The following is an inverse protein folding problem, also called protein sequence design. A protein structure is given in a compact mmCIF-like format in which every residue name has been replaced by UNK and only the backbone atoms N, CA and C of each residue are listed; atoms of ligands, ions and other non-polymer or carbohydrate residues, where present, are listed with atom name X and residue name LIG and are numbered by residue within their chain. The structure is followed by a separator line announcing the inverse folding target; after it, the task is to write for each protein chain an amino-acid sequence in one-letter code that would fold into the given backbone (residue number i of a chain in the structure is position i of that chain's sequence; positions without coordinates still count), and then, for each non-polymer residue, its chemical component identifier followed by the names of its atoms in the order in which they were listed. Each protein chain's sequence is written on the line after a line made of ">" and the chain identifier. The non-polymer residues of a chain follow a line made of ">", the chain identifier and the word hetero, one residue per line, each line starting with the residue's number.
data_IF_923158165565
#
_entry.id   IF_923158165565
#
_cell.length_a   1.000
_cell.length_b   1.000
_cell.length_c   1.000
_cell.angle_alpha   90.00
_cell.angle_beta   90.00
_cell.angle_gamma   90.00
#
_symmetry.space_group_name_H-M   'P 1'
#
loop_
_entity.id
_entity.type
_entity.pdbx_description
1 polymer ?
#
# COMPACT_ATOMS: atom_id res chain seq x y z
N UNK A 1 -19.93 7.16 -7.03
CA UNK A 1 -20.01 5.96 -6.15
C UNK A 1 -21.31 6.83 -5.16
N UNK A 2 -22.20 5.80 -4.44
CA UNK A 2 -22.92 6.11 -3.35
C UNK A 2 -22.85 4.88 -2.15
N UNK A 3 -22.96 5.39 -1.09
CA UNK A 3 -23.10 4.26 0.20
C UNK A 3 -24.16 3.94 0.07
N UNK A 4 -24.01 2.30 0.12
CA UNK A 4 -25.02 1.24 0.20
C UNK A 4 -25.98 1.75 1.70
N UNK A 5 -27.40 2.00 1.80
CA UNK A 5 -28.24 1.75 3.13
C UNK A 5 -27.67 1.19 3.94
N UNK A 6 -27.65 1.04 5.36
CA UNK A 6 -27.29 0.68 6.62
C UNK A 6 -28.18 -0.94 6.18
N UNK A 7 -29.50 -1.03 5.77
CA UNK A 7 -30.45 -1.76 6.17
C UNK A 7 -30.11 -2.73 4.85
N UNK A 8 -29.22 -2.24 3.89
CA UNK A 8 -28.96 -3.64 2.80
C UNK A 8 -28.92 -4.59 3.42
N UNK A 9 -29.80 -5.74 2.31
CA UNK A 9 -29.69 -7.31 2.68
C UNK A 9 -28.07 -7.93 3.04
N UNK A 10 -27.04 -7.49 2.29
CA UNK A 10 -25.83 -7.57 2.09
C UNK A 10 -24.78 -7.36 3.60
N UNK A 11 -25.12 -6.26 4.29
CA UNK A 11 -24.84 -5.85 5.10
C UNK A 11 -25.02 -6.23 5.99
N UNK A 12 -24.19 -6.62 7.59
CA UNK A 12 -24.79 -7.38 8.74
C UNK A 12 -25.82 -6.17 9.43
N UNK A 13 -26.79 -7.38 9.91
CA UNK A 13 -27.92 -6.59 11.01
C UNK A 13 -27.67 -6.41 12.28
N UNK A 14 -26.50 -6.74 12.37
CA UNK A 14 -26.20 -6.89 14.25
C UNK A 14 -25.68 -5.41 14.40
N UNK A 15 -26.49 -5.24 15.80
CA UNK A 15 -26.70 -3.98 16.19
C UNK A 15 -24.61 -3.47 16.75
N UNK A 16 -23.89 -4.31 16.73
CA UNK A 16 -22.36 -3.69 16.50
C UNK A 16 -22.11 -3.78 15.36
N UNK A 17 -21.95 -4.47 14.25
CA UNK A 17 -22.16 -4.07 13.11
C UNK A 17 -22.49 -3.02 12.77
N UNK A 18 -23.66 -2.74 12.32
CA UNK A 18 -24.03 -1.42 12.37
C UNK A 18 -23.79 -0.22 13.16
N UNK A 19 -23.12 -0.16 14.46
CA UNK A 19 -22.61 0.91 15.02
C UNK A 19 -21.48 1.33 13.82
N UNK A 20 -20.21 0.23 13.76
CA UNK A 20 -18.94 0.22 13.05
C UNK A 20 -19.62 0.82 11.51
N UNK A 21 -20.52 0.00 10.93
CA UNK A 21 -21.53 0.71 9.14
C UNK A 21 -21.61 1.99 9.83
N UNK A 22 -22.08 2.30 10.80
CA UNK A 22 -22.85 4.20 11.28
C UNK A 22 -21.68 4.94 11.05
N UNK A 23 -20.49 4.48 11.55
CA UNK A 23 -19.09 5.42 11.64
C UNK A 23 -17.89 5.10 9.95
N UNK A 24 -18.34 4.14 9.97
CA UNK A 24 -17.61 3.96 8.37
C UNK A 24 -18.70 5.10 7.36
N UNK A 25 -20.07 4.79 7.42
CA UNK A 25 -20.72 5.83 6.54
C UNK A 25 -20.44 7.29 6.82
N UNK A 26 -20.10 7.70 8.17
CA UNK A 26 -20.07 9.10 8.87
C UNK A 26 -18.84 9.83 8.57
N UNK A 27 -17.83 8.95 8.27
CA UNK A 27 -16.58 9.33 7.43
C UNK A 27 -16.55 8.83 5.56
N UNK A 28 -17.21 8.21 5.08
CA UNK A 28 -17.72 8.56 4.04
C UNK A 28 -18.50 9.42 3.50
N UNK A 29 -19.35 10.04 4.55
CA UNK A 29 -20.31 11.52 4.12
C UNK A 29 -19.71 12.47 4.48
N UNK A 30 -18.58 12.68 4.94
CA UNK A 30 -17.66 13.64 5.07
C UNK A 30 -16.18 13.87 4.01
N UNK A 31 -16.32 12.71 3.78
CA UNK A 31 -14.20 13.04 3.14
C UNK A 31 -14.68 12.04 1.72
N UNK A 32 -15.73 11.14 1.30
CA UNK A 32 -15.30 10.39 0.29
C UNK A 32 -15.47 11.34 -1.12
N UNK A 33 -15.92 12.52 -0.78
CA UNK A 33 -15.89 13.65 -2.44
C UNK A 33 -14.21 13.78 -2.88
N UNK A 34 -13.65 13.98 -1.67
CA UNK A 34 -11.76 13.66 -1.86
C UNK A 34 -11.34 12.51 -2.33
N UNK A 35 -11.73 11.25 -1.80
CA UNK A 35 -11.38 10.17 -2.16
C UNK A 35 -11.23 9.62 -3.70
N UNK A 36 -10.05 9.21 -3.88
CA UNK A 36 -10.26 8.49 -5.47
C UNK A 36 -11.29 7.36 -5.45
N UNK A 37 -11.06 6.98 -6.79
CA UNK A 37 -12.12 5.87 -6.98
C UNK A 37 -12.00 4.59 -6.51
N UNK A 38 -10.54 4.13 -6.10
CA UNK A 38 -10.21 2.82 -6.12
C UNK A 38 -10.00 3.10 -4.55
N UNK A 39 -10.02 4.05 -3.97
CA UNK A 39 -9.92 3.85 -2.12
C UNK A 39 -11.57 4.12 -1.69
N UNK A 40 -12.73 4.59 -2.70
CA UNK A 40 -13.94 4.50 -2.77
C UNK A 40 -14.38 3.06 -2.40
N UNK A 41 -14.16 2.64 -3.76
CA UNK A 41 -14.64 1.12 -4.22
C UNK A 41 -13.90 -0.03 -3.35
N UNK A 42 -12.67 0.42 -2.65
CA UNK A 42 -12.30 -0.55 -1.66
C UNK A 42 -13.13 -0.53 -0.09
N UNK A 43 -13.24 0.64 0.30
CA UNK A 43 -14.23 0.78 1.37
C UNK A 43 -15.30 -0.01 0.90
N UNK A 44 -16.38 0.53 0.10
CA UNK A 44 -17.30 -0.06 -0.42
C UNK A 44 -17.71 -1.76 -0.34
N UNK A 45 -16.44 -2.37 -0.96
CA UNK A 45 -15.95 -3.58 -1.45
C UNK A 45 -15.77 -4.26 -0.14
N UNK A 46 -15.54 -4.02 0.67
CA UNK A 46 -15.06 -4.23 2.33
C UNK A 46 -16.40 -4.04 3.12
N UNK A 47 -17.36 -3.37 3.26
CA UNK A 47 -18.85 -3.33 3.93
C UNK A 47 -19.00 -4.56 4.18
N UNK A 48 -19.35 -5.17 3.49
CA UNK A 48 -19.71 -6.87 3.69
C UNK A 48 -18.95 -8.04 4.70
N UNK A 49 -17.59 -7.45 4.70
CA UNK A 49 -16.83 -7.98 5.89
C UNK A 49 -16.61 -7.39 6.93
N UNK A 50 -17.03 -6.36 7.03
CA UNK A 50 -17.85 -5.68 9.20
C UNK A 50 -17.89 -6.58 9.90
N UNK A 51 -18.51 -7.73 9.67
CA UNK A 51 -19.25 -8.71 10.58
C UNK A 51 -18.30 -9.22 12.05
N UNK A 52 -18.65 -8.49 12.75
CA UNK A 52 -17.91 -9.13 14.50
C UNK A 52 -18.26 -10.77 14.44
N UNK A 53 -17.42 -11.51 14.73
CA UNK A 53 -17.06 -12.82 15.38
C UNK A 53 -16.32 -12.98 16.06
N UNK A 54 -16.21 -13.85 17.59
CA UNK A 54 -15.92 -14.17 18.29
C UNK A 54 -14.70 -14.31 18.45
N UNK A 55 -13.89 -14.73 17.39
CA UNK A 55 -12.42 -14.20 16.80
C UNK A 55 -11.62 -13.05 16.89
N UNK A 56 -12.87 -12.81 15.54
CA UNK A 56 -12.20 -11.10 15.62
C UNK A 56 -12.70 -9.67 16.29
N UNK A 57 -13.53 -10.03 17.18
CA UNK A 57 -13.48 -8.91 18.19
C UNK A 57 -12.26 -8.44 19.19
N UNK A 58 -11.59 -9.73 19.90
CA UNK A 58 -10.46 -9.72 20.71
C UNK A 58 -9.24 -9.10 19.70
N UNK A 59 -8.71 -9.33 18.54
CA UNK A 59 -7.74 -8.76 17.69
C UNK A 59 -8.19 -8.58 16.40
N UNK A 60 -7.24 -7.30 16.09
CA UNK A 60 -7.69 -6.83 14.44
C UNK A 60 -6.85 -8.01 13.53
N UNK A 61 -5.84 -8.08 13.69
CA UNK A 61 -5.49 -9.34 13.47
C UNK A 61 -5.60 -10.81 12.61
N UNK A 62 -7.04 -11.17 13.57
CA UNK A 62 -8.23 -11.70 13.37
C UNK A 62 -9.46 -11.76 12.07
N UNK A 63 -9.25 -10.19 11.99
CA UNK A 63 -10.13 -9.70 10.60
C UNK A 63 -9.90 -10.47 9.26
N UNK A 64 -10.61 -10.47 8.53
CA UNK A 64 -10.54 -11.09 6.59
C UNK A 64 -9.76 -9.65 6.24
N UNK A 65 -10.07 -8.48 6.30
CA UNK A 65 -10.12 -7.64 6.06
C UNK A 65 -8.38 -7.00 6.38
N UNK A 66 -8.31 -7.52 7.60
CA UNK A 66 -6.40 -7.46 7.97
C UNK A 66 -5.10 -8.72 7.31
N UNK A 67 -6.45 -9.89 6.44
CA UNK A 67 -5.17 -10.60 5.71
C UNK A 67 -5.16 -10.33 4.16
N UNK A 68 -5.58 -9.70 3.86
CA UNK A 68 -5.28 -8.72 2.55
C UNK A 68 -4.04 -7.89 2.48
N UNK A 69 -3.08 -8.52 1.08
CA UNK A 69 -1.96 -8.40 1.42
C UNK A 69 -2.02 -6.68 0.76
N UNK A 70 -3.40 -6.37 -0.17
CA UNK A 70 -3.11 -5.07 -0.68
C UNK A 70 -3.57 -3.79 -0.05
N UNK A 71 -3.47 -4.17 1.30
CA UNK A 71 -4.02 -2.62 2.26
C UNK A 71 -3.46 -1.16 1.73
N UNK A 72 -4.55 -0.58 1.30
CA UNK A 72 -4.50 1.19 1.13
C UNK A 72 -5.51 1.94 1.97
N UNK A 73 -5.57 2.98 1.77
CA UNK A 73 -6.32 4.10 2.53
C UNK A 73 -7.80 3.57 2.88
N UNK A 74 -9.04 2.73 2.00
CA UNK A 74 -9.85 2.04 2.47
C UNK A 74 -9.99 1.16 3.01
N UNK A 75 -8.97 0.42 3.24
CA UNK A 75 -8.63 -0.43 4.01
C UNK A 75 -8.67 -0.09 5.43
N UNK A 76 -7.97 0.95 5.97
CA UNK A 76 -7.96 1.65 6.97
C UNK A 76 -8.85 2.19 7.19
N UNK A 77 -9.93 3.27 6.93
CA UNK A 77 -11.00 3.94 6.85
C UNK A 77 -11.73 2.76 7.38
N UNK A 78 -12.81 1.50 6.81
CA UNK A 78 -12.89 0.38 7.53
C UNK A 78 -12.44 -0.24 8.70
N UNK A 79 -11.66 -0.19 8.43
CA UNK A 79 -10.41 -1.15 9.82
C UNK A 79 -11.29 -0.25 11.21
N UNK A 80 -10.89 0.86 10.88
CA UNK A 80 -11.11 2.20 11.90
C UNK A 80 -11.97 2.69 12.47
N UNK A 81 -13.60 2.36 11.40
CA UNK A 81 -14.77 2.12 11.93
C UNK A 81 -15.29 0.66 12.81
N UNK A 82 -14.30 -0.12 12.52
CA UNK A 82 -14.59 -1.69 13.24
C UNK A 82 -14.06 -1.41 14.67
N UNK A 83 -13.18 -0.95 14.47
CA UNK A 83 -11.95 -0.96 15.60
C UNK A 83 -11.70 0.19 16.26
N UNK A 84 -11.84 1.20 15.88
CA UNK A 84 -11.29 2.56 16.43
C UNK A 84 -8.95 2.86 15.95
N UNK A 85 -8.92 3.61 15.98
CA UNK A 85 -7.47 3.63 15.22
C UNK A 85 -6.25 3.33 16.39
N UNK A 86 -6.46 3.20 17.27
CA UNK A 86 -5.84 3.58 19.14
C UNK A 86 -5.58 1.65 18.85
N UNK A 87 -6.33 0.99 17.97
CA UNK A 87 -5.51 -0.74 17.89
C UNK A 87 -5.42 -1.16 16.83
N UNK A 88 -5.00 -0.30 15.72
CA UNK A 88 -5.00 -0.26 14.51
C UNK A 88 -2.87 -0.02 14.33
N UNK A 89 -2.78 0.18 15.20
CA UNK A 89 -0.96 1.22 15.60
C UNK A 89 -0.34 0.83 14.00
N UNK A 90 -0.01 -1.30 13.96
CA UNK A 90 1.13 -1.91 13.06
C UNK A 90 0.52 -1.56 11.87
N UNK A 91 -1.04 -1.86 11.35
CA UNK A 91 -1.68 -1.13 9.87
C UNK A 91 -1.27 0.55 9.95
N UNK A 92 -1.80 1.09 10.29
CA UNK A 92 -1.19 2.82 10.47
C UNK A 92 0.31 2.54 10.19
N UNK A 93 1.51 1.73 10.93
CA UNK A 93 2.86 2.07 10.61
C UNK A 93 3.47 1.76 9.07
N UNK A 94 2.64 0.69 9.04
CA UNK A 94 2.72 -0.14 7.51
C UNK A 94 1.93 0.82 6.39
N UNK A 95 1.08 1.43 6.42
CA UNK A 95 0.84 2.80 5.94
C UNK A 95 1.39 3.42 5.33
N UNK A 96 1.99 4.59 6.67
CA UNK A 96 2.83 5.50 6.60
C UNK A 96 3.89 5.32 5.88
N UNK A 97 4.36 3.82 5.60
CA UNK A 97 5.50 3.12 5.37
C UNK A 97 5.78 3.21 3.99
N UNK A 98 4.15 3.03 3.20
CA UNK A 98 3.88 3.08 1.82
C UNK A 98 3.55 4.21 1.53
N UNK A 99 2.84 5.18 2.08
CA UNK A 99 2.12 6.35 1.65
C UNK A 99 2.42 7.43 2.38
N UNK A 100 3.68 8.59 2.64
CA UNK A 100 4.40 8.96 3.53
C UNK A 100 3.68 10.35 3.12
N UNK A 101 2.59 10.78 2.44
CA UNK A 101 2.11 11.80 2.31
C UNK A 101 0.39 11.51 2.54
N UNK A 102 0.37 10.92 3.34
CA UNK A 102 -1.21 10.59 3.84
C UNK A 102 -1.18 10.92 5.29
N UNK A 103 -2.01 11.99 6.19
CA UNK A 103 -2.34 11.65 7.61
C UNK A 103 -3.43 10.67 7.74
N UNK A 104 -3.50 9.14 8.16
CA UNK A 104 -3.98 8.71 8.73
C UNK A 104 -4.64 8.77 9.81
N UNK A 105 -4.75 9.73 10.86
CA UNK A 105 -5.15 10.34 12.37
C UNK A 105 -6.63 10.99 11.96
N UNK A 106 -6.31 12.01 10.87
CA UNK A 106 -7.28 13.21 10.24
C UNK A 106 -8.13 12.67 9.58
N UNK A 107 -8.06 10.82 8.79
CA UNK A 107 -9.42 10.27 7.86
C UNK A 107 -8.91 11.08 6.47
N UNK A 108 -8.45 12.25 6.47
CA UNK A 108 -8.48 12.57 4.99
C UNK A 108 -7.70 11.80 4.14
N UNK A 109 -8.34 11.17 2.97
CA UNK A 109 -7.67 10.37 2.07
C UNK A 109 -6.37 11.48 1.51
N UNK A 110 -5.69 10.66 0.47
CA UNK A 110 -4.62 11.08 -0.57
C UNK A 110 -5.40 12.32 -1.15
N UNK A 111 -4.99 13.55 -1.05
CA UNK A 111 -5.19 14.74 -1.68
C UNK A 111 -4.65 14.44 -2.97
N UNK A 112 -5.56 14.32 -4.43
CA UNK A 112 -4.80 13.75 -5.58
C UNK A 112 -3.49 14.19 -5.79
N UNK A 113 -2.78 12.93 -6.36
CA UNK A 113 -1.03 13.08 -6.18
C UNK A 113 -0.75 14.12 -6.93
N UNK A 114 0.61 15.22 -6.25
CA UNK A 114 0.93 16.51 -7.13
C UNK A 114 1.65 15.95 -8.50
N UNK A 115 0.79 16.51 -9.59
CA UNK A 115 0.75 16.23 -10.91
C UNK A 115 2.49 15.51 -10.97
N UNK A 116 2.94 14.10 -11.18
CA UNK A 116 4.07 13.51 -11.57
C UNK A 116 4.56 14.53 -12.44
N UNK A 117 6.02 15.19 -11.80
CA UNK A 117 6.60 15.91 -12.63
C UNK A 117 6.82 15.50 -13.97
N UNK A 118 6.83 15.79 -15.32
CA UNK A 118 6.93 15.15 -16.35
C UNK A 118 7.83 14.47 -16.83
N UNK A 119 7.45 13.27 -16.87
CA UNK A 119 8.83 12.06 -16.39
C UNK A 119 9.78 12.53 -17.19
N UNK A 120 10.75 12.51 -16.62
CA UNK A 120 12.34 13.30 -17.33
C UNK A 120 12.54 12.28 -18.01
N UNK A 121 12.48 13.10 -18.98
CA UNK A 121 13.27 11.78 -20.60
C UNK A 121 14.94 11.41 -19.77
N UNK A 122 14.82 10.61 -20.02
CA UNK A 122 15.85 9.60 -19.65
C UNK A 122 16.78 9.72 -20.93
N UNK A 123 17.21 10.98 -21.71
CA UNK A 123 18.41 11.41 -22.56
C UNK A 123 19.31 10.33 -22.23
N UNK A 124 19.62 8.99 -22.87
CA UNK A 124 20.72 7.84 -23.03
C UNK A 124 21.75 8.39 -23.49
N UNK A 125 22.58 9.41 -22.52
CA UNK A 125 23.89 9.75 -22.74
C UNK A 125 24.88 8.58 -23.31
N UNK A 126 25.19 8.73 -24.88
CA UNK A 126 25.84 7.56 -25.25
C UNK A 126 26.97 7.33 -25.26
N UNK A 127 27.63 7.17 -23.98
CA UNK A 127 28.76 7.21 -23.99
C UNK A 127 30.22 6.59 -24.63
N UNK A 128 30.89 7.07 -25.63
CA UNK A 128 31.23 6.71 -26.53
C UNK A 128 32.55 6.16 -26.51
N UNK A 129 32.55 4.78 -25.81
CA UNK A 129 33.80 4.45 -25.32
C UNK A 129 34.77 3.74 -26.60
N UNK A 130 35.96 4.71 -26.26
CA UNK A 130 37.09 4.08 -27.38
C UNK A 130 37.93 3.13 -27.60
N UNK A 131 37.62 2.91 -28.87
CA UNK A 131 38.36 1.79 -29.34
C UNK A 131 39.94 1.81 -29.11
N UNK A 132 40.15 0.74 -28.40
CA UNK A 132 42.00 0.50 -27.87
C UNK A 132 42.37 -0.58 -29.04
N UNK A 133 43.48 -0.46 -29.85
CA UNK A 133 43.66 -1.43 -31.10
C UNK A 133 44.90 -2.29 -30.39
N UNK A 134 44.24 -3.61 -31.26
CA UNK A 134 44.90 -5.10 -31.09
C UNK A 134 46.53 -4.65 -31.11
N UNK A 135 47.28 -5.97 -30.79
CA UNK A 135 48.46 -6.20 -30.61
C UNK A 135 48.66 -7.57 -29.77
N UNK A 136 48.45 -8.08 -29.98
CA UNK A 136 49.42 -9.47 -31.29
C UNK A 136 50.64 -9.93 -30.17
N UNK A 137 50.31 -10.62 -29.42
CA UNK A 137 51.47 -11.53 -29.30
C UNK A 137 52.26 -12.66 -30.55
N UNK A 138 53.54 -12.49 -30.22
CA UNK A 138 54.05 -13.78 -30.71
C UNK A 138 54.89 -14.56 -29.47
N UNK A 139 55.48 -15.76 -29.53
CA UNK A 139 55.81 -17.09 -28.34
C UNK A 139 57.39 -16.72 -29.14
N UNK A 140 57.50 -18.37 -28.03
CA UNK A 140 59.20 -18.57 -28.24
C UNK A 140 59.31 -17.80 -26.77
N UNK A 141 59.95 -18.75 -25.80
CA UNK A 141 60.83 -19.92 -25.44
C UNK A 141 62.24 -20.15 -25.63
N UNK A 142 62.83 -20.10 -24.35
CA UNK A 142 64.33 -21.12 -23.67
C UNK A 142 64.73 -20.86 -22.63
N UNK A 143 65.65 -21.31 -22.32
CA UNK A 143 65.61 -22.34 -20.56
C UNK A 143 66.79 -21.62 -19.50
N UNK A 144 66.63 -22.56 -18.37
CA UNK A 144 67.77 -22.27 -17.67
C UNK A 144 67.31 -21.31 -16.94
N UNK A 145 68.00 -21.32 -15.49
CA UNK A 145 68.41 -21.94 -14.09
C UNK A 145 68.31 -21.49 -12.57
N UNK A 146 68.67 -22.26 -11.74
CA UNK A 146 69.55 -23.27 -11.26
C UNK A 146 69.39 -23.92 -9.87
N UNK A 147 70.12 -24.36 -9.18
CA UNK A 147 70.19 -25.10 -8.01
C UNK A 147 70.75 -23.75 -6.56
N UNK A 148 70.69 -24.43 -5.67
CA UNK A 148 70.94 -23.67 -4.48
C UNK A 148 70.30 -22.68 -3.65
N UNK A 149 70.17 -22.50 -1.95
CA UNK A 149 70.61 -23.70 -1.27
C UNK A 149 69.61 -24.27 -0.36
#
# INVERSE_FOLDING_TARGET
>A
MEFPALNSEHLSQAATDQASLGIIKALWDEHSDKLPDDIRQTILDNLEHVRSTRSNATQPSGHRIWKDPNWNFGTWVVMAGIYGIGRLTTMKQTLESRFPDIDFDSMDGPSPPPLAPPARTKQTAKFKKPRKKRRVNPATEDQSTAHTA
#
